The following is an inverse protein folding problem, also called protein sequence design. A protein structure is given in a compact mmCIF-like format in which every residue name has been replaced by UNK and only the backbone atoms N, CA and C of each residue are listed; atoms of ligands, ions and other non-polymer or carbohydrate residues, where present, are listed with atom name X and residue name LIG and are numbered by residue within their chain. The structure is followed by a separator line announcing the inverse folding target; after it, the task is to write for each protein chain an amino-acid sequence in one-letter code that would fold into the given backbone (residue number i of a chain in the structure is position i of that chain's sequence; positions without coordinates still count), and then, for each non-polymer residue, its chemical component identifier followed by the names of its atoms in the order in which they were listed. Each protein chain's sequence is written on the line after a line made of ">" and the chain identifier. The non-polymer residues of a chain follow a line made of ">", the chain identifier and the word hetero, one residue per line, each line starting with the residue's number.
data_IF_975111438552
#
_entry.id   IF_975111438552
#
_cell.length_a   1.000
_cell.length_b   1.000
_cell.length_c   1.000
_cell.angle_alpha   90.00
_cell.angle_beta   90.00
_cell.angle_gamma   90.00
#
_symmetry.space_group_name_H-M   'P 1'
#
loop_
_entity.id
_entity.type
_entity.pdbx_description
1 polymer ?
#
# COMPACT_ATOMS: atom_id res chain seq x y z
N UNK A 1 -17.66 33.92 -9.16
CA UNK A 1 -18.38 32.99 -10.23
C UNK A 1 -17.29 31.94 -10.22
N UNK A 2 -17.41 30.71 -9.85
CA UNK A 2 -16.40 29.98 -10.61
C UNK A 2 -16.29 29.78 -11.94
N UNK A 3 -15.06 29.57 -12.50
CA UNK A 3 -14.93 29.05 -14.14
C UNK A 3 -15.41 27.84 -14.13
N UNK A 4 -16.50 27.87 -14.45
CA UNK A 4 -16.57 26.07 -15.44
C UNK A 4 -16.65 26.38 -16.67
N UNK A 5 -16.64 24.74 -17.49
CA UNK A 5 -16.25 24.64 -18.97
C UNK A 5 -17.42 25.50 -19.42
N UNK A 6 -18.97 25.18 -18.88
CA UNK A 6 -19.91 25.95 -19.79
C UNK A 6 -19.85 27.12 -19.82
N UNK A 7 -19.24 27.53 -18.49
CA UNK A 7 -19.17 29.85 -18.25
C UNK A 7 -18.22 29.37 -19.75
N UNK A 8 -17.11 29.38 -19.67
CA UNK A 8 -16.03 29.91 -20.61
C UNK A 8 -16.66 29.38 -22.18
N UNK A 9 -17.57 28.06 -22.77
CA UNK A 9 -18.12 28.36 -23.67
C UNK A 9 -19.07 29.31 -24.39
N UNK A 10 -19.55 29.74 -23.05
CA UNK A 10 -20.73 30.84 -23.45
C UNK A 10 -19.58 32.27 -23.27
N UNK A 11 -18.26 32.67 -23.07
CA UNK A 11 -17.51 33.31 -23.06
C UNK A 11 -16.98 33.73 -24.16
N UNK A 12 -16.45 32.45 -24.94
CA UNK A 12 -16.08 32.07 -26.24
C UNK A 12 -16.80 31.93 -27.45
N UNK A 13 -18.02 32.26 -27.19
CA UNK A 13 -19.03 32.09 -27.83
C UNK A 13 -19.23 33.77 -28.16
N UNK A 14 -19.26 34.45 -27.28
CA UNK A 14 -19.49 36.15 -26.80
C UNK A 14 -18.08 36.69 -27.65
N UNK A 15 -16.59 36.58 -27.61
CA UNK A 15 -15.29 36.80 -27.92
C UNK A 15 -15.03 36.41 -29.58
N UNK A 16 -15.45 35.32 -29.55
CA UNK A 16 -15.24 34.64 -30.73
C UNK A 16 -16.15 34.23 -32.42
N UNK A 17 -15.76 34.58 -33.14
CA UNK A 17 -16.78 34.49 -34.18
C UNK A 17 -16.57 32.90 -34.35
N UNK A 18 -15.37 32.54 -34.40
CA UNK A 18 -15.14 30.84 -35.21
C UNK A 18 -15.77 30.23 -33.82
N UNK A 19 -15.79 30.23 -32.68
CA UNK A 19 -16.40 29.88 -31.55
C UNK A 19 -17.68 29.07 -31.70
N UNK A 20 -18.40 29.72 -31.98
CA UNK A 20 -20.07 29.93 -32.03
C UNK A 20 -20.32 28.75 -33.75
N UNK A 21 -19.56 28.63 -34.25
CA UNK A 21 -20.04 26.94 -34.97
C UNK A 21 -19.28 26.04 -33.85
N UNK A 22 -19.22 25.87 -32.44
CA UNK A 22 -18.07 24.82 -32.19
C UNK A 22 -19.44 24.10 -31.42
N UNK A 23 -20.30 23.14 -31.21
CA UNK A 23 -20.81 22.66 -30.16
C UNK A 23 -20.27 22.54 -28.93
N UNK A 24 -21.44 22.75 -27.61
CA UNK A 24 -20.73 22.70 -26.63
C UNK A 24 -20.11 21.38 -26.10
N UNK A 25 -19.94 19.54 -26.85
CA UNK A 25 -19.30 18.88 -27.03
C UNK A 25 -18.35 18.61 -27.11
N UNK A 26 -17.98 19.49 -28.32
CA UNK A 26 -16.85 19.17 -29.25
C UNK A 26 -15.81 20.53 -28.83
N UNK A 27 -16.28 21.62 -27.88
CA UNK A 27 -15.42 22.67 -27.42
C UNK A 27 -14.36 22.37 -26.80
N UNK A 28 -13.77 21.53 -26.12
CA UNK A 28 -12.31 20.81 -25.65
C UNK A 28 -11.78 20.40 -26.51
N UNK A 29 -12.05 19.97 -27.54
CA UNK A 29 -11.10 19.84 -28.48
C UNK A 29 -10.57 20.65 -29.50
N UNK A 30 -11.15 21.81 -29.14
CA UNK A 30 -11.16 23.45 -30.16
C UNK A 30 -10.43 24.37 -29.38
N UNK A 31 -10.95 24.03 -27.83
CA UNK A 31 -10.37 25.33 -26.92
C UNK A 31 -10.27 24.19 -25.68
N UNK A 32 -9.17 23.93 -25.78
CA UNK A 32 -8.17 23.31 -24.00
C UNK A 32 -7.86 24.31 -23.62
N UNK A 33 -8.10 24.36 -21.84
CA UNK A 33 -7.62 25.01 -21.11
C UNK A 33 -6.37 25.13 -20.89
N UNK A 34 -5.52 26.36 -21.33
CA UNK A 34 -4.31 26.04 -21.01
C UNK A 34 -3.88 26.12 -19.55
N UNK A 35 -3.18 24.67 -19.06
CA UNK A 35 -3.23 24.34 -17.94
C UNK A 35 -2.18 25.54 -17.37
N UNK A 36 -2.85 26.41 -16.67
CA UNK A 36 -1.77 27.48 -15.81
C UNK A 36 -1.07 26.99 -15.39
N UNK A 37 -0.11 26.45 -15.04
CA UNK A 37 1.50 26.16 -14.78
C UNK A 37 1.83 27.48 -14.84
N UNK A 38 1.57 28.64 -15.53
CA UNK A 38 2.64 29.86 -15.66
C UNK A 38 1.67 30.89 -15.21
N UNK A 39 0.34 30.39 -14.41
CA UNK A 39 -0.11 31.85 -13.56
C UNK A 39 -0.72 31.36 -12.05
N UNK A 40 -0.31 30.84 -11.36
CA UNK A 40 -0.60 30.04 -9.87
C UNK A 40 -2.34 30.28 -9.44
N UNK A 41 -2.85 30.04 -10.52
CA UNK A 41 -4.59 30.12 -10.05
C UNK A 41 -5.47 28.91 -9.77
N UNK A 42 -4.52 27.91 -9.88
CA UNK A 42 -5.28 26.65 -9.25
C UNK A 42 -3.80 26.11 -8.59
N UNK A 43 -4.22 25.58 -7.44
CA UNK A 43 -3.29 24.57 -6.53
C UNK A 43 -3.24 23.47 -7.36
N UNK A 44 -2.11 22.96 -7.61
CA UNK A 44 -1.61 21.89 -8.00
C UNK A 44 -2.31 20.31 -7.27
N UNK A 45 -3.19 19.53 -8.32
CA UNK A 45 -3.03 18.59 -7.34
C UNK A 45 -2.01 17.44 -6.00
N UNK A 46 -1.89 18.85 -5.26
CA UNK A 46 -0.90 18.18 -3.87
C UNK A 46 -1.18 17.03 -3.72
N UNK A 47 -2.34 16.29 -3.56
CA UNK A 47 -2.90 14.98 -3.16
C UNK A 47 -1.65 13.68 -3.22
N UNK A 48 -0.86 13.48 -4.06
CA UNK A 48 0.02 12.67 -3.98
C UNK A 48 1.42 13.13 -3.36
N UNK A 49 2.00 14.45 -3.47
CA UNK A 49 2.69 15.02 -1.83
C UNK A 49 2.69 14.93 -0.72
N UNK A 50 1.18 15.55 -0.68
CA UNK A 50 0.07 15.59 0.90
C UNK A 50 0.46 13.74 1.34
N UNK A 51 0.23 12.60 0.31
CA UNK A 51 0.23 11.35 1.20
C UNK A 51 1.46 10.68 1.14
N UNK A 52 2.49 11.35 0.22
CA UNK A 52 3.81 10.94 0.60
C UNK A 52 4.24 11.24 1.74
N UNK A 53 4.12 12.65 2.59
CA UNK A 53 4.22 13.50 3.58
C UNK A 53 3.88 13.16 4.61
N UNK A 54 2.54 12.60 4.09
CA UNK A 54 1.73 11.99 5.22
C UNK A 54 2.59 10.28 5.81
N UNK A 55 2.69 9.61 5.02
CA UNK A 55 3.72 8.47 4.87
C UNK A 55 4.92 8.73 5.22
N UNK A 56 5.85 9.56 5.18
CA UNK A 56 6.76 10.00 6.47
C UNK A 56 7.13 9.60 7.68
N UNK A 57 5.78 9.88 8.14
CA UNK A 57 5.43 10.10 9.89
C UNK A 57 5.69 8.44 10.64
N UNK A 58 5.41 6.94 9.46
CA UNK A 58 5.18 5.92 9.98
C UNK A 58 6.04 5.02 9.01
N UNK A 59 6.23 5.46 7.63
CA UNK A 59 6.73 4.07 6.91
C UNK A 59 8.26 4.36 6.95
N UNK A 60 8.49 2.86 7.10
CA UNK A 60 10.70 2.70 6.64
C UNK A 60 10.74 3.63 5.21
N UNK A 61 11.93 3.99 4.90
CA UNK A 61 12.15 4.65 4.01
C UNK A 61 12.04 3.53 2.33
N UNK A 62 12.04 1.97 3.04
CA UNK A 62 11.99 1.17 1.89
C UNK A 62 10.47 1.23 0.99
N UNK A 63 10.14 1.21 2.35
CA UNK A 63 8.53 1.74 1.98
C UNK A 63 7.70 3.12 1.13
N UNK A 64 8.36 3.62 1.38
CA UNK A 64 8.30 4.94 1.16
C UNK A 64 9.09 5.21 -0.46
N UNK A 65 10.03 4.33 -0.75
CA UNK A 65 10.70 4.05 -2.26
C UNK A 65 9.69 3.17 -2.74
N UNK A 66 8.90 2.14 -2.38
CA UNK A 66 7.89 1.57 -3.02
C UNK A 66 6.35 2.15 -3.50
N UNK A 67 6.24 3.24 -1.94
CA UNK A 67 5.21 3.73 -2.48
C UNK A 67 5.52 4.98 -3.72
N UNK A 68 6.61 5.67 -3.84
CA UNK A 68 7.10 6.29 -4.42
C UNK A 68 7.12 6.32 -6.10
N UNK A 69 7.50 4.56 -6.27
CA UNK A 69 7.21 4.10 -7.40
C UNK A 69 5.72 3.91 -7.89
N UNK A 70 5.13 3.31 -7.37
CA UNK A 70 3.57 2.55 -7.66
C UNK A 70 2.72 3.86 -7.65
N UNK A 71 3.25 5.61 -6.83
CA UNK A 71 2.64 6.49 -7.79
C UNK A 71 2.92 7.08 -8.72
N UNK A 72 4.60 6.88 -9.06
CA UNK A 72 5.07 7.22 -10.41
C UNK A 72 4.29 6.11 -11.95
N UNK A 73 4.22 4.60 -11.14
CA UNK A 73 3.26 3.74 -12.38
C UNK A 73 1.44 4.20 -12.82
N UNK A 74 1.26 4.35 -11.17
CA UNK A 74 -0.30 4.59 -11.40
C UNK A 74 -0.90 5.92 -11.58
N UNK A 75 -0.24 7.11 -11.05
CA UNK A 75 -1.22 8.07 -10.58
C UNK A 75 -0.42 9.48 -11.30
N UNK A 76 0.19 9.21 -12.27
CA UNK A 76 0.58 9.94 -13.43
C UNK A 76 0.99 11.63 -12.74
N UNK A 77 1.84 11.33 -11.91
CA UNK A 77 2.45 12.70 -11.09
C UNK A 77 2.62 14.10 -12.21
N UNK A 78 2.11 14.80 -12.12
CA UNK A 78 2.34 16.20 -12.79
C UNK A 78 3.82 16.60 -12.40
N UNK A 79 4.03 16.54 -11.98
CA UNK A 79 5.85 17.22 -11.41
C UNK A 79 6.58 16.00 -10.65
N UNK A 80 7.09 14.78 -11.05
CA UNK A 80 8.00 13.91 -11.09
C UNK A 80 9.07 14.70 -10.53
N UNK A 81 9.40 15.37 -10.61
CA UNK A 81 11.36 16.03 -10.75
C UNK A 81 11.06 17.09 -8.95
N UNK A 82 9.78 17.61 -8.61
CA UNK A 82 9.22 18.06 -7.42
C UNK A 82 9.38 17.20 -6.30
N UNK A 83 8.47 16.08 -7.17
CA UNK A 83 8.38 15.10 -5.98
C UNK A 83 9.50 14.18 -5.24
N UNK A 84 10.11 13.86 -6.21
CA UNK A 84 11.77 13.32 -6.24
C UNK A 84 12.67 14.52 -4.96
N UNK A 85 12.68 15.69 -5.01
CA UNK A 85 13.33 16.43 -4.85
C UNK A 85 13.17 16.28 -3.24
N UNK A 86 11.96 16.74 -3.26
CA UNK A 86 11.30 16.89 -1.67
C UNK A 86 11.57 15.23 -0.54
N UNK A 87 10.94 14.19 -1.48
CA UNK A 87 10.88 12.88 -0.47
C UNK A 87 12.19 12.48 -1.01
N UNK A 88 13.19 12.98 -1.12
CA UNK A 88 14.51 12.13 -1.74
C UNK A 88 15.38 11.89 0.03
N UNK A 89 15.19 13.14 0.61
CA UNK A 89 15.70 12.78 2.11
C UNK A 89 15.06 11.66 2.95
N UNK A 90 13.89 11.88 2.86
CA UNK A 90 12.84 10.78 3.40
C UNK A 90 13.24 9.01 3.38
N UNK A 91 13.49 9.05 1.82
CA UNK A 91 13.39 7.85 1.36
C UNK A 91 15.17 7.53 1.23
N UNK A 92 15.81 8.20 1.53
CA UNK A 92 17.45 8.01 1.55
C UNK A 92 18.20 7.78 3.44
N UNK A 93 16.90 8.05 4.12
CA UNK A 93 17.33 8.15 5.77
C UNK A 93 18.28 7.03 5.88
N UNK A 94 17.75 5.35 5.31
CA UNK A 94 18.82 3.80 5.79
C UNK A 94 19.93 4.34 5.19
N UNK A 95 20.13 4.82 4.12
CA UNK A 95 21.62 4.54 3.20
C UNK A 95 22.42 5.64 3.85
N UNK A 96 22.05 7.03 4.43
CA UNK A 96 23.02 8.47 5.13
C UNK A 96 23.43 7.53 5.78
N UNK A 97 22.96 6.74 7.27
CA UNK A 97 23.41 6.19 7.53
C UNK A 97 25.15 5.73 8.00
N UNK A 98 25.06 4.48 6.98
CA UNK A 98 25.70 3.86 6.67
C UNK A 98 27.21 4.71 5.34
N UNK A 99 26.39 5.45 4.40
CA UNK A 99 26.99 5.90 3.68
C UNK A 99 27.48 7.72 3.51
N UNK A 100 28.51 8.50 3.80
CA UNK A 100 28.99 9.98 3.94
C UNK A 100 28.65 10.69 2.80
N UNK A 101 28.30 9.93 1.59
CA UNK A 101 28.43 10.31 0.29
C UNK A 101 26.75 10.74 -0.58
N UNK A 102 26.57 11.78 -0.50
CA UNK A 102 25.44 12.29 -0.38
C UNK A 102 24.72 11.72 -2.27
N UNK A 103 25.68 11.52 -3.03
CA UNK A 103 25.56 10.84 -4.70
C UNK A 103 25.55 9.87 -4.53
N UNK A 104 26.37 8.67 -3.44
CA UNK A 104 26.32 7.58 -3.33
C UNK A 104 24.69 6.98 -2.78
N UNK A 105 24.57 7.74 -2.05
CA UNK A 105 23.05 7.43 -1.41
C UNK A 105 21.95 7.93 -2.31
N UNK A 106 22.09 8.83 -3.34
CA UNK A 106 21.18 9.08 -4.30
C UNK A 106 21.08 7.86 -5.16
N UNK A 107 21.92 7.80 -5.83
CA UNK A 107 21.97 6.58 -7.01
C UNK A 107 21.79 5.33 -6.22
N UNK A 108 22.14 5.03 -4.68
CA UNK A 108 21.29 3.61 -4.50
C UNK A 108 19.75 3.81 -4.10
N UNK A 109 19.12 4.74 -3.68
CA UNK A 109 17.95 5.45 -4.10
C UNK A 109 17.16 5.09 -5.45
N UNK A 110 17.83 5.56 -6.22
CA UNK A 110 17.46 5.22 -7.72
C UNK A 110 17.77 3.74 -8.38
N UNK A 111 19.02 3.56 -7.82
CA UNK A 111 18.88 2.25 -8.03
C UNK A 111 17.50 0.80 -7.52
N UNK A 112 17.54 1.38 -6.33
CA UNK A 112 16.47 0.62 -5.54
C UNK A 112 14.88 0.98 -6.21
N UNK A 113 14.57 1.99 -6.79
CA UNK A 113 13.21 2.43 -7.10
C UNK A 113 13.53 2.22 -8.86
N UNK A 114 14.84 2.04 -9.45
CA UNK A 114 14.55 1.20 -11.07
C UNK A 114 14.21 -0.08 -10.52
N UNK A 115 14.66 -1.33 -9.57
CA UNK A 115 14.32 -2.21 -9.35
C UNK A 115 13.00 -2.53 -9.36
N UNK A 116 12.06 -1.48 -8.62
CA UNK A 116 10.93 -1.42 -8.27
C UNK A 116 9.98 -1.24 -9.75
N UNK A 117 10.40 -0.39 -10.49
CA UNK A 117 9.75 0.06 -11.66
C UNK A 117 9.67 -1.00 -12.60
N UNK A 118 11.06 -1.49 -12.87
CA UNK A 118 11.14 -2.88 -13.64
C UNK A 118 10.26 -4.14 -13.45
N UNK A 119 9.97 -4.36 -12.11
CA UNK A 119 9.20 -5.21 -11.23
C UNK A 119 7.43 -5.10 -12.12
N UNK A 120 6.91 -3.83 -12.31
CA UNK A 120 6.16 -3.32 -12.79
C UNK A 120 6.19 -3.29 -14.52
N UNK A 121 7.19 -3.46 -14.82
CA UNK A 121 6.92 -3.54 -16.32
C UNK A 121 7.49 -2.01 -17.06
N UNK A 122 8.09 -1.41 -16.01
CA UNK A 122 8.43 0.15 -16.44
C UNK A 122 9.78 0.09 -16.65
N UNK A 123 10.60 1.39 -17.25
CA UNK A 123 11.66 1.71 -17.46
C UNK A 123 11.76 2.87 -16.71
N UNK A 124 13.29 3.11 -15.84
CA UNK A 124 12.94 4.45 -15.08
C UNK A 124 13.34 5.47 -16.11
N UNK A 125 14.19 5.19 -17.10
CA UNK A 125 13.90 6.14 -18.20
C UNK A 125 12.76 7.08 -18.39
N UNK A 126 11.73 6.50 -18.56
CA UNK A 126 10.24 6.61 -18.93
C UNK A 126 9.86 8.14 -17.76
N UNK A 127 10.55 8.18 -16.63
CA UNK A 127 10.68 9.22 -15.20
C UNK A 127 11.21 10.27 -15.77
N UNK A 128 11.05 11.55 -15.54
CA UNK A 128 11.94 12.43 -15.63
C UNK A 128 13.21 12.51 -14.28
N UNK A 129 13.64 11.28 -13.86
CA UNK A 129 14.45 11.21 -12.52
C UNK A 129 15.99 11.52 -13.18
N UNK A 130 17.04 11.80 -12.41
CA UNK A 130 18.37 11.98 -12.22
C UNK A 130 18.88 10.69 -12.72
N UNK A 131 20.13 10.48 -13.61
CA UNK A 131 20.68 9.54 -14.19
C UNK A 131 21.22 8.61 -13.61
N UNK A 132 20.89 7.19 -13.62
CA UNK A 132 21.66 6.08 -12.84
C UNK A 132 23.20 6.26 -13.50
N UNK A 133 24.10 6.02 -12.71
CA UNK A 133 25.56 5.79 -12.86
C UNK A 133 25.99 4.35 -12.31
N UNK A 134 26.32 3.53 -13.74
CA UNK A 134 26.42 2.32 -13.36
C UNK A 134 27.35 1.86 -12.07
N UNK A 135 28.47 2.70 -12.15
CA UNK A 135 29.51 2.29 -11.23
C UNK A 135 29.27 2.37 -9.90
N UNK A 136 27.91 2.63 -9.20
CA UNK A 136 27.16 2.52 -8.22
C UNK A 136 25.92 1.22 -8.21
N UNK A 137 25.75 0.67 -9.14
CA UNK A 137 25.44 -0.72 -9.66
C UNK A 137 25.85 -1.88 -8.83
N UNK A 138 26.03 -1.93 -7.72
CA UNK A 138 26.62 -3.78 -6.90
C UNK A 138 25.86 -4.61 -7.21
N UNK A 139 24.48 -4.61 -7.93
CA UNK A 139 23.55 -5.69 -7.62
C UNK A 139 23.35 -6.03 -8.45
N UNK A 140 24.92 -7.17 -8.83
CA UNK A 140 25.24 -8.25 -9.94
C UNK A 140 24.52 -9.43 -8.67
N UNK A 141 23.42 -9.68 -8.79
CA UNK A 141 23.10 -11.09 -8.16
C UNK A 141 22.40 -11.23 -6.95
N UNK A 142 22.07 -10.53 -6.00
CA UNK A 142 21.29 -10.40 -4.68
C UNK A 142 19.64 -10.07 -4.63
N UNK A 143 19.06 -10.58 -4.53
CA UNK A 143 17.42 -10.55 -4.49
C UNK A 143 17.55 -8.95 -3.53
N UNK A 144 16.40 -8.28 -3.83
CA UNK A 144 16.45 -7.40 -3.11
C UNK A 144 15.76 -7.62 -1.29
N UNK A 145 14.86 -8.37 -1.37
CA UNK A 145 14.45 -8.97 -0.04
C UNK A 145 15.85 -9.52 1.18
N UNK A 146 16.84 -9.81 0.32
CA UNK A 146 17.92 -10.40 1.51
C UNK A 146 18.61 -8.91 1.53
N UNK A 147 18.76 -7.95 0.48
CA UNK A 147 19.80 -7.36 0.69
C UNK A 147 18.91 -5.77 1.95
N UNK A 148 17.82 -6.20 1.85
CA UNK A 148 16.87 -5.14 2.91
C UNK A 148 17.33 -5.97 4.15
N UNK A 149 16.67 -7.81 4.67
CA UNK A 149 17.06 -7.93 5.46
C UNK A 149 18.76 -8.08 6.35
N UNK A 150 19.90 -7.83 5.06
CA UNK A 150 21.17 -7.62 5.48
C UNK A 150 20.81 -6.30 6.13
N UNK A 151 20.53 -5.46 5.62
CA UNK A 151 20.92 -3.92 6.33
C UNK A 151 20.49 -3.35 7.42
N UNK A 152 19.72 -4.15 7.95
CA UNK A 152 19.44 -4.05 9.77
C UNK A 152 20.20 -4.39 10.58
N UNK A 153 20.14 -3.00 11.54
CA UNK A 153 21.27 -3.25 12.46
C UNK A 153 20.62 -3.75 13.42
N UNK A 154 21.44 -4.90 13.75
CA UNK A 154 21.42 -6.11 15.01
C UNK A 154 21.48 -5.01 16.41
N UNK A 155 20.74 -4.79 17.01
CA UNK A 155 20.33 -4.46 18.13
C UNK A 155 21.39 -5.98 18.79
N UNK A 156 22.51 -5.51 20.18
CA UNK A 156 23.11 -6.70 20.70
C UNK A 156 21.99 -6.73 21.85
N UNK A 157 21.34 -5.98 22.54
CA UNK A 157 20.23 -6.33 23.86
C UNK A 157 19.60 -7.16 23.22
N UNK A 158 19.15 -7.39 21.97
CA UNK A 158 18.50 -8.15 21.04
C UNK A 158 18.56 -9.61 21.11
N UNK A 159 20.22 -9.61 21.14
CA UNK A 159 20.73 -11.12 21.45
C UNK A 159 20.31 -12.10 22.79
N UNK A 160 19.84 -11.22 23.72
CA UNK A 160 19.30 -11.59 24.83
C UNK A 160 18.17 -12.08 24.81
N UNK A 161 17.15 -11.78 24.11
CA UNK A 161 15.86 -11.86 23.94
C UNK A 161 15.57 -13.38 23.56
N UNK A 162 16.01 -14.38 23.33
CA UNK A 162 16.52 -15.59 23.14
C UNK A 162 15.93 -16.49 24.48
N UNK A 163 16.37 -15.65 25.49
CA UNK A 163 16.58 -16.52 26.96
C UNK A 163 15.03 -16.24 27.55
N UNK A 164 14.54 -15.07 27.09
CA UNK A 164 13.15 -14.47 27.45
C UNK A 164 12.18 -15.19 26.44
N UNK A 165 12.44 -15.90 25.85
CA UNK A 165 11.49 -16.80 24.93
C UNK A 165 10.58 -18.04 25.81
N UNK A 166 9.09 -18.13 26.06
CA UNK A 166 8.31 -19.06 25.92
C UNK A 166 9.22 -20.53 25.28
N UNK A 167 7.47 -21.31 26.11
CA UNK A 167 8.21 -22.51 25.49
C UNK A 167 8.01 -22.79 24.02
N UNK A 168 7.32 -23.00 23.36
CA UNK A 168 6.50 -22.84 22.10
C UNK A 168 7.96 -21.72 21.35
N UNK A 169 8.10 -20.28 21.47
CA UNK A 169 8.94 -19.58 21.05
C UNK A 169 10.29 -20.25 20.87
N UNK A 170 10.38 -20.83 22.17
CA UNK A 170 11.63 -21.58 22.01
C UNK A 170 11.76 -22.52 21.34
N UNK A 171 11.27 -23.25 20.82
CA UNK A 171 11.17 -24.54 20.35
C UNK A 171 10.84 -24.28 18.84
N UNK A 172 10.37 -23.41 18.38
CA UNK A 172 10.34 -22.81 17.16
C UNK A 172 11.52 -22.35 16.42
N UNK A 173 12.49 -21.76 17.65
CA UNK A 173 14.07 -20.71 17.58
C UNK A 173 14.57 -21.21 17.33
N UNK A 174 14.96 -22.75 18.18
CA UNK A 174 15.88 -24.16 18.09
C UNK A 174 15.57 -24.42 17.06
N UNK A 175 14.54 -24.74 16.44
CA UNK A 175 14.53 -25.26 14.69
C UNK A 175 14.97 -24.71 14.12
N UNK A 176 14.78 -23.31 13.66
CA UNK A 176 15.48 -22.73 12.76
C UNK A 176 17.18 -22.40 12.90
N UNK A 177 17.23 -21.83 14.11
CA UNK A 177 18.95 -21.93 14.06
C UNK A 177 19.58 -22.97 14.19
N UNK A 178 18.76 -24.30 14.18
CA UNK A 178 19.52 -25.69 13.61
C UNK A 178 19.80 -25.77 12.61
N UNK A 179 18.32 -25.04 11.63
CA UNK A 179 18.87 -25.19 10.42
C UNK A 179 19.56 -24.57 9.22
N UNK A 180 19.70 -23.18 10.23
CA UNK A 180 20.95 -22.32 9.82
C UNK A 180 21.94 -22.51 10.38
N UNK A 181 22.59 -23.09 11.10
CA UNK A 181 24.00 -23.97 11.71
C UNK A 181 24.15 -25.02 10.74
N UNK A 182 23.34 -25.87 10.61
CA UNK A 182 23.43 -26.80 9.25
C UNK A 182 23.74 -26.88 8.24
N UNK A 183 23.43 -25.59 7.45
CA UNK A 183 23.42 -24.50 6.10
C UNK A 183 22.04 -25.65 5.58
N UNK A 184 21.57 -25.96 5.46
CA UNK A 184 19.72 -26.92 4.92
C UNK A 184 18.91 -26.21 4.47
N UNK A 185 19.29 -24.91 4.95
CA UNK A 185 18.30 -24.09 3.93
C UNK A 185 16.61 -24.55 4.47
N UNK A 186 15.51 -23.51 5.14
CA UNK A 186 14.57 -23.97 4.86
C UNK A 186 13.37 -22.51 5.18
N UNK A 187 11.78 -23.03 4.57
CA UNK A 187 10.82 -22.04 4.70
C UNK A 187 10.33 -22.77 5.86
N UNK A 188 10.16 -21.06 7.01
CA UNK A 188 9.22 -21.24 8.46
C UNK A 188 8.53 -20.84 8.42
N UNK A 189 7.14 -21.30 8.71
CA UNK A 189 5.98 -20.10 9.25
C UNK A 189 5.83 -20.05 10.38
N UNK A 190 5.99 -18.62 10.96
CA UNK A 190 5.47 -18.61 12.32
C UNK A 190 4.45 -17.90 12.69
N UNK A 191 3.22 -18.43 13.19
CA UNK A 191 1.99 -17.68 13.20
C UNK A 191 2.11 -17.12 15.38
N UNK A 192 2.55 -15.95 15.13
CA UNK A 192 2.20 -14.99 16.60
C UNK A 192 0.36 -14.71 17.20
N UNK A 193 0.35 -14.92 18.19
CA UNK A 193 -0.94 -14.00 18.19
C UNK A 193 -0.96 -12.36 18.26
N UNK A 194 -1.80 -12.62 17.00
CA UNK A 194 -2.06 -10.89 16.48
C UNK A 194 -3.34 -10.80 16.82
N UNK A 195 -3.62 -9.30 16.78
CA UNK A 195 -5.01 -8.35 17.04
C UNK A 195 -5.65 -9.04 15.67
N UNK A 196 -7.03 -9.16 15.81
CA UNK A 196 -8.07 -10.26 14.80
C UNK A 196 -7.95 -8.97 13.87
N UNK A 197 -7.62 -8.06 13.82
CA UNK A 197 -7.46 -7.01 12.76
C UNK A 197 -6.58 -7.48 11.74
N UNK A 198 -5.06 -7.76 12.62
CA UNK A 198 -3.95 -7.71 11.95
C UNK A 198 -3.83 -9.34 10.97
N UNK A 199 -4.38 -9.94 11.75
CA UNK A 199 -4.81 -11.60 11.18
C UNK A 199 -5.42 -11.07 9.91
N UNK A 200 -6.65 -10.53 9.70
CA UNK A 200 -7.69 -10.57 8.66
C UNK A 200 -6.78 -9.49 7.85
N UNK A 201 -5.85 -8.48 7.94
CA UNK A 201 -4.97 -7.75 6.99
C UNK A 201 -4.02 -8.86 6.63
N UNK A 202 -3.26 -9.88 7.48
CA UNK A 202 -2.52 -10.70 6.63
C UNK A 202 -3.10 -12.02 6.03
N UNK A 203 -4.47 -11.96 5.80
CA UNK A 203 -4.70 -13.26 5.06
C UNK A 203 -4.91 -13.19 3.50
N UNK A 204 -4.67 -13.90 3.34
CA UNK A 204 -4.72 -14.52 1.44
C UNK A 204 -6.19 -13.85 1.40
N UNK A 205 -7.31 -13.07 1.52
CA UNK A 205 -8.68 -12.50 1.52
C UNK A 205 -7.85 -11.18 1.13
N UNK A 206 -7.36 -10.45 1.83
CA UNK A 206 -6.57 -8.94 1.69
C UNK A 206 -5.33 -9.11 0.40
N UNK A 207 -4.88 -10.30 -0.13
CA UNK A 207 -3.71 -10.03 -0.96
C UNK A 207 -4.55 -9.82 -2.16
N UNK A 208 -3.49 -9.25 -3.05
CA UNK A 208 -3.67 -9.11 -4.43
C UNK A 208 -3.88 -10.43 -5.05
N UNK A 209 -3.07 -11.23 -4.95
CA UNK A 209 -3.54 -12.66 -5.12
C UNK A 209 -4.59 -13.53 -5.72
N UNK A 210 -5.65 -12.99 -4.14
CA UNK A 210 -7.10 -13.66 -3.74
C UNK A 210 -8.07 -13.34 -5.17
N UNK A 211 -7.61 -12.36 -6.05
CA UNK A 211 -8.51 -12.26 -7.57
C UNK A 211 -7.97 -13.50 -8.58
N UNK A 212 -7.36 -13.63 -8.61
CA UNK A 212 -6.63 -14.59 -9.51
C UNK A 212 -7.13 -16.35 -9.11
N UNK A 213 -7.21 -16.22 -8.34
CA UNK A 213 -7.36 -17.68 -6.97
C UNK A 213 -8.73 -17.91 -7.63
N UNK A 214 -9.07 -19.82 -8.00
CA UNK A 214 -10.74 -20.23 -7.94
C UNK A 214 -11.23 -20.17 -6.40
N UNK A 215 -12.30 -19.85 -6.67
CA UNK A 215 -13.30 -19.79 -5.70
C UNK A 215 -14.15 -20.79 -5.33
N UNK A 216 -13.63 -21.82 -4.66
CA UNK A 216 -14.98 -22.78 -4.48
C UNK A 216 -15.78 -22.43 -3.12
N UNK A 217 -16.79 -22.21 -3.78
CA UNK A 217 -17.92 -21.84 -2.44
C UNK A 217 -18.74 -22.93 -1.68
N UNK A 218 -18.38 -23.03 -0.24
CA UNK A 218 -19.31 -23.94 0.30
C UNK A 218 -20.24 -22.96 1.06
N UNK A 219 -21.47 -23.91 0.67
CA UNK A 219 -22.93 -22.70 0.41
C UNK A 219 -23.56 -23.00 1.84
N UNK A 220 -23.31 -23.86 2.65
CA UNK A 220 -23.78 -24.88 3.76
C UNK A 220 -23.06 -24.52 4.85
N UNK A 221 -23.71 -24.06 5.84
CA UNK A 221 -23.26 -23.50 7.36
C UNK A 221 -23.19 -25.03 8.05
N UNK A 222 -22.39 -26.35 8.34
CA UNK A 222 -22.57 -27.33 8.90
C UNK A 222 -22.32 -27.15 10.05
N UNK A 223 -22.12 -26.10 11.17
CA UNK A 223 -22.13 -25.71 12.20
C UNK A 223 -23.47 -25.14 12.96
N UNK A 224 -24.35 -24.33 12.60
CA UNK A 224 -25.70 -23.86 12.92
C UNK A 224 -27.08 -25.18 11.76
N UNK A 225 -26.74 -26.40 11.30
CA UNK A 225 -27.97 -27.23 11.11
C UNK A 225 -29.28 -27.58 11.76
N UNK A 226 -29.13 -27.03 12.91
CA UNK A 226 -29.83 -27.12 13.53
C UNK A 226 -30.80 -25.71 13.74
N UNK A 227 -30.46 -24.99 12.99
CA UNK A 227 -31.35 -23.46 12.84
C UNK A 227 -31.35 -22.96 11.22
N UNK A 228 -31.84 -23.16 10.88
CA UNK A 228 -31.36 -22.74 9.27
C UNK A 228 -31.58 -21.41 8.95
N UNK A 229 -32.44 -20.92 9.13
CA UNK A 229 -31.92 -19.05 8.96
C UNK A 229 -31.16 -18.50 9.61
N UNK A 230 -30.38 -19.39 11.04
CA UNK A 230 -28.92 -19.03 11.53
C UNK A 230 -27.97 -18.83 10.61
N UNK A 231 -27.92 -20.06 9.88
CA UNK A 231 -27.30 -20.39 9.25
C UNK A 231 -26.89 -19.73 8.24
N UNK A 232 -28.32 -19.57 7.66
CA UNK A 232 -28.21 -18.77 6.33
C UNK A 232 -28.23 -17.07 6.44
N UNK A 233 -28.38 -16.40 7.92
CA UNK A 233 -28.01 -14.99 8.62
C UNK A 233 -26.26 -14.90 8.86
N UNK A 234 -25.60 -16.14 8.95
CA UNK A 234 -24.21 -16.27 9.23
C UNK A 234 -23.23 -16.24 7.70
N UNK A 235 -24.04 -17.12 6.91
CA UNK A 235 -23.65 -17.12 5.47
C UNK A 235 -23.63 -15.47 4.95
N UNK A 236 -24.43 -14.93 5.43
CA UNK A 236 -24.59 -13.48 4.35
C UNK A 236 -23.86 -12.55 5.39
N UNK A 237 -23.34 -12.35 6.66
CA UNK A 237 -22.31 -12.16 7.31
C UNK A 237 -21.33 -12.66 6.36
N UNK A 238 -20.77 -13.52 6.53
CA UNK A 238 -19.82 -14.23 5.73
C UNK A 238 -19.36 -13.56 4.04
N UNK A 239 -20.45 -13.63 3.46
CA UNK A 239 -20.17 -13.23 2.03
C UNK A 239 -20.40 -11.13 1.80
N UNK A 240 -20.45 -10.87 3.08
CA UNK A 240 -20.50 -9.21 3.30
C UNK A 240 -21.65 -8.77 2.76
N UNK A 241 -23.06 -9.24 3.05
CA UNK A 241 -24.40 -8.96 2.05
C UNK A 241 -24.95 -8.45 3.43
N UNK A 242 -24.71 -8.45 4.60
CA UNK A 242 -24.99 -7.71 5.86
C UNK A 242 -24.85 -5.96 5.95
N UNK A 243 -25.54 -4.88 5.66
CA UNK A 243 -24.92 -3.67 6.24
C UNK A 243 -24.34 -3.83 7.17
N UNK A 244 -23.23 -3.05 7.32
CA UNK A 244 -22.33 -2.56 8.38
C UNK A 244 -22.10 -0.84 9.10
N UNK A 245 -21.64 -0.44 10.33
CA UNK A 245 -22.22 1.00 10.49
C UNK A 245 -20.53 1.44 9.89
N UNK A 246 -20.44 2.74 10.27
CA UNK A 246 -19.16 3.09 9.94
C UNK A 246 -17.92 2.56 10.28
N UNK A 247 -17.64 1.92 11.56
CA UNK A 247 -16.72 1.27 12.39
C UNK A 247 -16.76 -0.19 11.40
N UNK A 248 -17.55 -0.66 10.52
CA UNK A 248 -17.72 -1.95 10.36
C UNK A 248 -18.21 -3.35 10.78
N UNK A 249 -19.08 -2.72 11.83
CA UNK A 249 -20.02 -3.68 12.70
C UNK A 249 -21.19 -4.10 12.22
N UNK A 250 -21.16 -5.28 12.50
CA UNK A 250 -22.89 -5.92 11.51
C UNK A 250 -23.62 -5.78 13.04
N UNK A 251 -24.98 -5.20 12.93
CA UNK A 251 -25.87 -5.48 14.01
C UNK A 251 -26.66 -6.45 13.99
N UNK A 252 -26.80 -7.63 15.28
CA UNK A 252 -27.42 -8.47 15.65
C UNK A 252 -28.67 -8.29 15.54
N UNK A 253 -29.93 -8.99 14.32
CA UNK A 253 -30.70 -8.95 14.28
C UNK A 253 -31.47 -8.85 16.09
N UNK A 254 -32.97 -8.27 16.13
CA UNK A 254 -33.49 -8.28 17.00
C UNK A 254 -34.08 -9.46 17.62
N UNK A 255 -34.37 -10.58 17.09
CA UNK A 255 -34.74 -12.01 17.81
C UNK A 255 -33.17 -12.25 18.61
N UNK A 256 -32.27 -12.35 18.59
CA UNK A 256 -31.18 -12.65 19.09
C UNK A 256 -30.86 -11.38 20.50
N UNK A 257 -31.04 -11.95 21.62
CA UNK A 257 -31.17 -11.04 23.03
C UNK A 257 -29.30 -11.65 24.00
N UNK A 258 -28.80 -10.87 23.74
CA UNK A 258 -27.27 -11.12 24.58
C UNK A 258 -28.00 -11.25 25.77
N UNK A 259 -27.90 -12.09 26.69
CA UNK A 259 -28.38 -12.33 28.31
C UNK A 259 -26.64 -12.98 28.84
N UNK A 260 -26.73 -12.42 30.05
CA UNK A 260 -25.51 -12.23 30.65
C UNK A 260 -25.64 -13.82 32.13
N UNK A 261 -24.95 -14.34 31.57
CA UNK A 261 -24.64 -15.93 32.15
C UNK A 261 -23.83 -15.89 32.93
N UNK A 262 -23.62 -15.31 34.24
CA UNK A 262 -22.11 -15.50 34.60
C UNK A 262 -21.10 -14.55 34.40
N UNK A 263 -20.48 -14.71 34.20
CA UNK A 263 -19.16 -13.65 33.63
C UNK A 263 -19.05 -13.49 32.06
N UNK A 264 -20.17 -14.54 30.93
CA UNK A 264 -19.89 -14.59 29.99
C UNK A 264 -21.29 -14.22 29.20
N UNK A 265 -20.93 -12.95 28.32
CA UNK A 265 -22.00 -12.84 27.63
C UNK A 265 -22.92 -14.09 26.19
N UNK A 266 -23.73 -14.54 27.06
CA UNK A 266 -24.61 -15.60 25.70
C UNK A 266 -25.51 -15.18 25.11
N UNK A 267 -25.34 -15.39 23.69
CA UNK A 267 -26.17 -15.18 22.83
C UNK A 267 -27.26 -16.30 23.05
N UNK A 268 -28.55 -15.87 23.27
CA UNK A 268 -29.56 -16.49 23.17
C UNK A 268 -30.92 -16.01 21.97
N UNK A 269 -31.34 -17.45 21.54
CA UNK A 269 -32.64 -16.83 20.18
C UNK A 269 -33.85 -17.61 21.41
#
# INVERSE_FOLDING_TARGET
>A
VEKSMLTEYFEANRLHEDARSILYRDFPEWYTWQTTERRGLIEGDNTLDESLTESTLYEMPSSLRRLFATILVFCEPSDVRGLWEKHLDAMSEDYRRSNPSKVAVEQLVLIDIRNMLQSMGKEIESFPLPDIQEEYDTSIGVTREIFEESTIELNVEDTYLSDSLNSDQRAAYDEIMSAIDRDEGGVFFVDGPGSRAQIINSSLRRSYLWDSMRHLKLVRNMRAHSDPWFAEYLLHIGDGKEETNRDGEVAFQTRYVCQELGRTLTLIH
#
